data_IF_923367200159
#
_entry.id   IF_923367200159
#
_cell.length_a   1.000
_cell.length_b   1.000
_cell.length_c   1.000
_cell.angle_alpha   90.00
_cell.angle_beta   90.00
_cell.angle_gamma   90.00
#
_symmetry.space_group_name_H-M   'P 1'
#
loop_
_entity.id
_entity.type
_entity.pdbx_description
1 polymer ?
#
# COMPACT_ATOMS: atom_id res chain seq x y z
N UNK A 1 1.94 11.72 -21.97
CA UNK A 1 1.59 11.49 -20.32
C UNK A 1 3.09 11.88 -19.26
N UNK A 2 2.37 12.46 -18.36
CA UNK A 2 3.38 12.75 -17.37
C UNK A 2 3.05 11.36 -16.23
N UNK A 3 4.04 11.00 -15.73
CA UNK A 3 4.16 10.16 -14.64
C UNK A 3 5.46 10.81 -13.70
N UNK A 4 5.04 10.58 -12.36
CA UNK A 4 5.22 10.86 -10.97
C UNK A 4 5.10 9.41 -10.07
N UNK A 5 6.31 8.99 -9.21
CA UNK A 5 6.55 7.88 -8.62
C UNK A 5 6.70 8.32 -7.11
N UNK A 6 6.77 7.82 -6.14
CA UNK A 6 6.76 7.64 -5.02
C UNK A 6 7.42 6.49 -4.07
N UNK A 7 8.20 6.41 -2.84
CA UNK A 7 7.98 4.88 -2.56
C UNK A 7 8.84 5.41 -0.70
N UNK A 8 7.97 4.84 -0.01
CA UNK A 8 7.56 5.28 1.00
C UNK A 8 8.28 4.32 2.07
N UNK A 9 8.98 3.85 2.98
CA UNK A 9 9.26 2.97 3.99
C UNK A 9 7.73 2.81 5.10
N UNK A 10 7.40 1.77 5.10
CA UNK A 10 6.04 1.68 5.80
C UNK A 10 6.53 0.54 7.45
N UNK A 11 7.74 -0.05 7.70
CA UNK A 11 7.86 -0.78 8.48
C UNK A 11 7.51 -0.15 10.27
N UNK A 12 6.34 -0.37 10.86
CA UNK A 12 6.03 0.12 12.15
C UNK A 12 7.27 0.10 13.04
N UNK A 13 7.35 1.23 14.16
CA UNK A 13 8.28 0.99 15.40
C UNK A 13 7.87 0.60 16.85
N UNK A 14 7.95 -0.40 17.23
CA UNK A 14 7.36 -0.76 18.21
C UNK A 14 7.16 -2.40 18.60
N UNK A 15 6.00 -2.64 18.99
CA UNK A 15 5.61 -3.89 19.29
C UNK A 15 4.84 -4.21 18.01
N UNK A 16 5.18 -5.28 17.14
CA UNK A 16 4.82 -5.45 15.85
C UNK A 16 4.16 -6.98 15.77
N UNK A 17 3.14 -7.00 15.11
CA UNK A 17 2.30 -8.39 15.60
C UNK A 17 2.35 -8.66 13.71
N UNK A 18 2.62 -9.67 13.60
CA UNK A 18 2.95 -10.39 12.01
C UNK A 18 1.49 -10.74 11.68
N UNK A 19 1.09 -10.69 10.60
CA UNK A 19 0.23 -10.90 9.83
C UNK A 19 0.40 -12.53 9.49
N UNK A 20 -0.78 -13.13 8.83
CA UNK A 20 -0.30 -14.45 8.37
C UNK A 20 -0.12 -15.63 9.47
N UNK A 21 -0.46 -16.82 9.21
CA UNK A 21 -0.23 -17.98 9.58
C UNK A 21 -0.48 -17.82 11.27
N UNK A 22 -2.05 -17.46 11.79
CA UNK A 22 -2.68 -17.51 12.91
C UNK A 22 -2.09 -18.76 13.99
N UNK A 23 -1.96 -20.13 13.17
CA UNK A 23 -1.76 -21.44 13.99
C UNK A 23 -0.17 -21.52 14.29
N UNK A 24 0.63 -20.46 14.11
CA UNK A 24 1.92 -20.67 14.63
C UNK A 24 1.99 -19.83 15.98
N UNK A 25 2.62 -20.72 17.16
CA UNK A 25 2.78 -20.01 18.30
C UNK A 25 3.60 -18.62 18.46
N UNK A 26 4.96 -18.30 17.18
CA UNK A 26 5.37 -17.49 16.86
C UNK A 26 4.49 -15.91 16.33
N UNK A 27 3.41 -16.13 16.22
CA UNK A 27 2.39 -15.21 15.39
C UNK A 27 1.85 -14.51 16.33
N UNK A 28 1.74 -15.19 17.67
CA UNK A 28 1.08 -14.29 18.78
C UNK A 28 2.07 -13.53 19.71
N UNK A 29 3.15 -13.67 19.84
CA UNK A 29 3.60 -12.35 20.19
C UNK A 29 4.02 -11.51 19.25
N UNK A 30 4.72 -10.33 19.21
CA UNK A 30 5.31 -9.21 18.81
C UNK A 30 6.77 -10.01 18.27
N UNK A 31 6.98 -9.35 17.63
CA UNK A 31 8.06 -9.76 15.80
C UNK A 31 9.64 -9.40 17.00
N UNK A 32 10.42 -9.70 17.28
CA UNK A 32 11.67 -9.55 18.03
C UNK A 32 12.66 -8.97 17.15
N UNK A 33 12.68 -8.38 16.54
CA UNK A 33 13.42 -7.47 15.24
C UNK A 33 12.97 -7.22 13.79
N UNK A 34 13.47 -6.62 12.71
CA UNK A 34 13.22 -6.27 11.82
C UNK A 34 14.40 -7.03 11.01
N UNK A 35 14.02 -8.00 10.28
CA UNK A 35 15.33 -8.30 9.53
C UNK A 35 15.23 -7.46 7.74
N UNK A 36 13.75 -7.12 7.29
CA UNK A 36 14.00 -6.66 6.13
C UNK A 36 12.86 -5.58 6.18
N UNK A 37 13.13 -4.25 5.62
CA UNK A 37 11.97 -3.22 5.80
C UNK A 37 10.84 -3.27 4.94
N UNK A 38 10.00 -3.04 5.14
CA UNK A 38 8.65 -2.99 4.46
C UNK A 38 8.64 -1.62 3.98
N UNK A 39 7.81 -1.65 2.55
CA UNK A 39 7.44 -0.18 1.58
C UNK A 39 6.22 -0.13 1.29
N UNK A 40 5.54 0.93 0.71
CA UNK A 40 4.75 1.05 -0.18
C UNK A 40 5.21 2.08 -1.49
N UNK A 41 4.91 1.78 -2.62
CA UNK A 41 5.36 2.33 -3.98
C UNK A 41 4.27 2.66 -4.58
N UNK A 42 4.44 4.28 -5.12
CA UNK A 42 3.53 4.67 -5.53
C UNK A 42 3.33 4.76 -7.09
N UNK A 43 2.92 4.99 -8.48
CA UNK A 43 2.96 5.63 -9.40
C UNK A 43 1.40 6.66 -9.54
N UNK A 44 1.99 7.60 -10.37
CA UNK A 44 1.06 8.25 -10.67
C UNK A 44 1.41 8.58 -12.39
N UNK A 45 0.12 8.29 -13.39
CA UNK A 45 0.00 8.72 -14.45
C UNK A 45 -1.18 9.62 -14.44
N UNK A 46 -0.54 10.80 -15.47
CA UNK A 46 -1.19 11.58 -15.55
C UNK A 46 -1.27 11.98 -17.52
N UNK A 47 -2.79 12.62 -17.79
CA UNK A 47 -2.80 12.95 -19.41
C UNK A 47 -4.16 13.71 -19.23
N UNK A 48 -3.23 14.81 -19.58
CA UNK A 48 -4.92 16.15 -20.02
C UNK A 48 -5.08 16.19 -17.90
N UNK A 49 -6.64 16.38 -17.93
CA UNK A 49 -7.09 16.20 -16.88
C UNK A 49 -7.30 14.63 -15.77
N UNK A 50 -6.79 13.83 -16.70
CA UNK A 50 -7.02 12.29 -16.19
C UNK A 50 -5.79 11.61 -15.04
N UNK A 51 -6.18 11.38 -13.87
CA UNK A 51 -5.51 10.68 -13.30
C UNK A 51 -5.16 9.35 -12.97
N UNK A 52 -4.42 8.73 -13.16
CA UNK A 52 -4.82 6.88 -12.81
C UNK A 52 -3.67 6.89 -11.54
N UNK A 53 -3.94 6.28 -10.17
CA UNK A 53 -2.91 6.22 -9.00
C UNK A 53 -2.80 4.47 -8.94
N UNK A 54 -1.74 3.78 -9.01
CA UNK A 54 -1.29 2.90 -8.61
C UNK A 54 -0.65 3.27 -7.30
N UNK A 55 -1.14 2.23 -6.15
CA UNK A 55 -0.29 2.14 -5.13
C UNK A 55 -0.47 1.00 -4.75
N UNK A 56 0.74 0.25 -4.07
CA UNK A 56 1.48 -1.21 -4.08
C UNK A 56 2.10 -1.05 -2.41
N UNK A 57 1.82 -1.90 -1.55
CA UNK A 57 2.55 -2.30 -0.04
C UNK A 57 2.73 -3.62 0.05
N UNK A 58 3.66 -3.86 0.69
CA UNK A 58 4.12 -4.83 1.35
C UNK A 58 3.21 -4.88 2.39
N UNK A 59 2.09 -5.40 2.38
CA UNK A 59 1.35 -5.93 3.47
C UNK A 59 0.87 -7.33 3.09
N UNK A 60 -0.64 -7.62 3.78
CA UNK A 60 -1.33 -9.08 3.06
C UNK A 60 -1.87 -8.52 1.94
N UNK A 61 -2.52 -7.48 2.61
CA UNK A 61 -3.87 -7.49 1.26
C UNK A 61 -4.49 -5.96 1.71
N UNK A 62 -5.07 -5.25 0.98
CA UNK A 62 -6.48 -3.97 0.93
C UNK A 62 -7.72 -4.70 1.67
N UNK A 63 -8.00 -4.42 2.31
CA UNK A 63 -9.63 -5.11 3.00
C UNK A 63 -10.46 -4.25 2.19
N UNK A 64 -11.41 -4.94 1.89
CA UNK A 64 -12.80 -3.56 0.99
C UNK A 64 -12.61 -2.56 1.73
N UNK A 65 -12.93 -2.92 3.11
CA UNK A 65 -13.57 -1.42 3.45
C UNK A 65 -12.31 -0.47 3.76
N UNK A 66 -11.09 -0.43 3.93
CA UNK A 66 -10.30 0.02 3.76
C UNK A 66 -9.54 0.65 2.58
N UNK A 67 -10.06 -0.15 1.18
CA UNK A 67 -9.40 0.04 0.03
C UNK A 67 -11.18 1.21 -0.23
N UNK A 68 -11.73 1.17 -0.08
CA UNK A 68 -13.20 2.31 -0.18
C UNK A 68 -12.83 3.06 0.70
N UNK A 69 -11.86 3.55 1.94
CA UNK A 69 -11.84 4.87 2.77
C UNK A 69 -10.94 5.30 2.25
N UNK A 70 -9.55 4.46 1.86
CA UNK A 70 -8.71 5.48 0.87
C UNK A 70 -8.94 5.60 -0.51
N UNK A 71 -10.02 5.39 -1.48
CA UNK A 71 -10.53 5.85 -2.79
C UNK A 71 -11.34 7.41 -2.15
N UNK A 72 -12.58 7.13 -0.81
CA UNK A 72 -13.11 8.29 -0.58
C UNK A 72 -12.04 9.32 -0.31
N UNK A 73 -11.01 9.31 0.83
CA UNK A 73 -10.02 10.29 1.12
C UNK A 73 -9.34 10.89 0.04
N UNK A 74 -8.66 9.73 -1.27
CA UNK A 74 -8.24 10.43 -2.07
C UNK A 74 -9.37 11.17 -3.16
N UNK A 75 -10.29 11.05 -3.15
CA UNK A 75 -11.17 11.93 -4.18
C UNK A 75 -11.74 13.28 -3.60
N UNK A 76 -12.19 13.34 -2.39
CA UNK A 76 -12.43 14.05 -1.38
C UNK A 76 -11.16 15.30 -1.11
N UNK A 77 -9.90 14.66 -0.82
CA UNK A 77 -8.81 15.63 -0.68
C UNK A 77 -8.07 16.26 -2.04
N UNK A 78 -8.32 15.71 -2.78
CA UNK A 78 -7.49 15.86 -4.48
C UNK A 78 -8.35 15.67 -6.03
N UNK A 79 -9.79 15.24 -5.61
CA UNK A 79 -10.20 15.07 -6.68
C UNK A 79 -10.04 14.04 -7.82
N UNK A 80 -9.56 12.91 -7.01
CA UNK A 80 -8.93 11.69 -8.38
C UNK A 80 -10.51 11.17 -8.28
N UNK A 81 -10.59 10.22 -9.36
CA UNK A 81 -12.03 9.30 -9.71
C UNK A 81 -11.72 8.25 -8.89
N UNK A 82 -12.12 7.84 -7.91
CA UNK A 82 -12.27 6.98 -7.08
C UNK A 82 -12.20 5.41 -8.43
N UNK A 83 -12.45 5.44 -9.43
CA UNK A 83 -11.86 4.16 -9.96
C UNK A 83 -10.87 4.20 -10.70
N UNK A 84 -10.16 5.66 -10.71
CA UNK A 84 -8.78 5.61 -11.01
C UNK A 84 -8.27 5.40 -10.08
N UNK A 85 -8.40 4.84 -8.61
CA UNK A 85 -7.45 4.37 -7.68
C UNK A 85 -7.58 2.94 -7.49
N UNK A 86 -6.28 2.54 -8.13
CA UNK A 86 -5.69 1.15 -7.89
C UNK A 86 -5.00 0.84 -6.74
N UNK A 87 -5.28 -0.11 -5.88
CA UNK A 87 -4.56 -0.77 -4.65
C UNK A 87 -4.12 -2.21 -4.61
N UNK A 88 -3.03 -2.46 -4.59
CA UNK A 88 -2.34 -3.92 -4.48
C UNK A 88 -1.64 -4.29 -3.56
N UNK A 89 -1.89 -5.52 -3.18
CA UNK A 89 -0.81 -5.88 -1.73
C UNK A 89 0.18 -6.87 -2.64
N UNK A 90 1.66 -7.01 -1.89
CA UNK A 90 2.37 -8.09 -2.29
C UNK A 90 2.08 -9.36 -1.72
N UNK A 91 1.00 -9.54 -0.90
CA UNK A 91 0.60 -10.72 -0.19
C UNK A 91 1.64 -11.25 1.09
N UNK A 92 2.65 -10.22 1.07
CA UNK A 92 3.17 -10.37 2.53
C UNK A 92 2.99 -11.12 3.66
N UNK A 93 2.95 -11.94 4.15
CA UNK A 93 3.00 -13.10 5.20
C UNK A 93 3.55 -12.68 6.75
N UNK A 94 4.76 -11.77 6.62
CA UNK A 94 5.26 -11.45 7.35
C UNK A 94 5.53 -10.11 7.80
N UNK A 95 4.86 -9.49 6.91
CA UNK A 95 4.17 -7.95 7.94
C UNK A 95 3.35 -7.61 8.58
N UNK A 96 2.88 -6.45 8.52
CA UNK A 96 1.99 -5.84 9.48
C UNK A 96 0.83 -6.19 9.46
N UNK A 97 -0.22 -5.78 10.67
CA UNK A 97 -1.50 -5.85 10.28
C UNK A 97 -2.03 -4.11 9.62
N UNK A 98 -2.68 -4.27 9.12
CA UNK A 98 -2.94 -2.94 8.06
C UNK A 98 -4.30 -2.11 8.34
N UNK A 99 -4.97 -3.08 9.23
CA UNK A 99 -6.87 -3.12 8.51
C UNK A 99 -7.06 -3.83 10.09
N UNK A 100 -8.77 -3.02 10.02
CA UNK A 100 -9.50 -3.19 11.08
C UNK A 100 -10.04 -4.98 11.58
N UNK A 101 -10.08 -5.70 10.35
CA UNK A 101 -10.70 -7.17 10.86
C UNK A 101 -9.22 -7.81 10.53
N UNK A 102 -8.66 -8.03 11.55
CA UNK A 102 -8.14 -9.38 11.80
C UNK A 102 -8.57 -10.30 12.60
N UNK A 103 -9.20 -10.98 12.05
CA UNK A 103 -9.22 -12.39 12.64
C UNK A 103 -8.53 -13.48 12.61
N UNK A 104 -7.11 -13.07 11.56
CA UNK A 104 -6.32 -13.44 11.31
C UNK A 104 -4.94 -13.70 11.92
N UNK A 105 -4.98 -12.35 13.12
CA UNK A 105 -3.79 -11.60 13.47
C UNK A 105 -4.05 -10.79 15.08
N UNK A 106 -2.56 -10.68 15.43
CA UNK A 106 -2.22 -10.10 16.53
C UNK A 106 -2.92 -8.61 16.45
N UNK A 107 -2.60 -7.71 17.12
CA UNK A 107 -3.05 -6.45 18.08
C UNK A 107 -2.88 -5.78 16.42
N UNK A 108 -4.39 -5.16 16.17
CA UNK A 108 -4.59 -4.10 15.35
C UNK A 108 -4.08 -2.51 15.85
N UNK A 109 -3.30 -2.11 15.35
CA UNK A 109 -2.97 -0.77 15.79
C UNK A 109 -3.92 0.60 15.07
N UNK A 110 -4.39 1.23 16.06
CA UNK A 110 -4.87 2.59 15.34
C UNK A 110 -4.07 3.24 14.60
N UNK A 111 -3.19 3.92 15.74
CA UNK A 111 -2.17 4.71 15.03
C UNK A 111 -1.34 4.50 14.02
N UNK A 112 -1.05 2.73 14.11
CA UNK A 112 -0.30 2.83 12.30
C UNK A 112 -1.18 3.07 11.15
N UNK A 113 -2.33 2.78 12.10
CA UNK A 113 -3.33 2.41 10.66
C UNK A 113 -3.76 4.23 10.04
N UNK A 114 -4.03 4.56 10.52
CA UNK A 114 -4.02 6.31 10.74
C UNK A 114 -2.91 6.64 9.96
N UNK A 115 -1.57 6.60 10.37
CA UNK A 115 -0.31 7.01 9.72
C UNK A 115 -0.48 6.48 8.47
N UNK A 116 -1.19 4.85 8.27
CA UNK A 116 -0.28 4.43 7.10
C UNK A 116 -1.25 5.29 5.80
N UNK A 117 -2.66 5.70 6.09
CA UNK A 117 -3.61 5.66 5.44
C UNK A 117 -3.12 7.47 4.93
N UNK A 118 -2.51 8.26 5.74
CA UNK A 118 -1.10 9.21 5.61
C UNK A 118 -0.54 9.29 4.56
N UNK A 119 0.21 8.14 5.05
CA UNK A 119 1.41 7.79 4.35
C UNK A 119 0.62 7.56 2.43
N UNK A 120 -0.35 6.97 2.39
CA UNK A 120 -0.86 6.95 0.70
C UNK A 120 -1.13 8.25 0.23
N UNK A 121 -1.92 8.96 0.85
CA UNK A 121 -1.97 10.37 0.64
C UNK A 121 -0.85 11.61 0.44
N UNK A 122 -0.06 11.38 1.10
CA UNK A 122 1.83 11.44 0.95
C UNK A 122 2.53 11.67 0.06
N UNK A 123 2.18 9.77 -0.79
CA UNK A 123 2.56 9.18 -1.64
C UNK A 123 1.95 9.65 -2.96
N UNK A 124 0.66 10.17 -2.91
CA UNK A 124 0.18 10.82 -3.83
C UNK A 124 0.28 12.27 -4.40
N UNK A 125 0.47 12.94 -3.25
CA UNK A 125 1.02 14.73 -3.24
C UNK A 125 2.36 14.23 -3.81
N UNK A 126 3.62 13.63 -3.36
CA UNK A 126 4.79 13.24 -3.76
C UNK A 126 4.84 12.97 -5.38
N UNK A 127 3.63 12.16 -5.60
CA UNK A 127 3.98 11.74 -7.23
C UNK A 127 3.58 12.58 -7.68
N UNK A 128 2.59 13.76 -7.65
CA UNK A 128 1.72 14.96 -8.21
C UNK A 128 3.09 16.11 -8.62
N UNK A 129 3.70 16.16 -7.88
CA UNK A 129 4.81 17.08 -7.25
C UNK A 129 6.29 16.87 -7.96
N UNK A 130 6.03 15.24 -8.42
CA UNK A 130 7.53 14.89 -9.27
C UNK A 130 6.77 13.88 -10.56
N UNK A 131 5.63 14.62 -11.13
CA UNK A 131 5.47 14.27 -12.81
C UNK A 131 6.16 14.49 -13.29
N UNK A 132 6.74 13.73 -14.54
CA UNK A 132 7.66 14.41 -15.50
C UNK A 132 7.37 13.80 -16.90
N UNK A 133 7.41 14.64 -17.80
CA UNK A 133 7.28 13.88 -19.16
C UNK A 133 7.74 12.41 -19.41
N UNK A 134 7.20 11.66 -19.59
CA UNK A 134 7.31 10.10 -20.31
C UNK A 134 6.64 9.20 -20.67
N UNK A 135 7.07 8.06 -21.75
CA UNK A 135 6.82 7.09 -22.59
C UNK A 135 6.55 5.92 -22.03
N UNK A 136 5.68 5.57 -21.98
CA UNK A 136 4.88 4.27 -21.62
C UNK A 136 5.56 3.02 -22.25
N UNK A 137 6.11 1.97 -21.98
CA UNK A 137 6.22 1.11 -23.41
C UNK A 137 5.82 -0.20 -22.69
N UNK A 138 5.10 -1.07 -22.90
CA UNK A 138 4.44 -2.33 -22.75
C UNK A 138 5.10 -3.83 -23.17
N UNK A 139 5.40 -4.49 -22.32
CA UNK A 139 6.60 -5.42 -22.95
C UNK A 139 5.37 -6.70 -22.45
N UNK A 140 5.58 -8.23 -23.41
CA UNK A 140 4.62 -9.40 -22.73
C UNK A 140 5.59 -10.35 -23.26
N UNK A 141 5.40 -11.32 -21.99
CA UNK A 141 6.35 -12.67 -22.25
C UNK A 141 5.44 -13.75 -21.24
N UNK A 142 5.23 -14.75 -22.02
CA UNK A 142 5.19 -16.24 -21.54
C UNK A 142 5.97 -17.01 -20.54
N UNK A 143 5.27 -17.20 -19.33
CA UNK A 143 6.42 -17.33 -18.29
C UNK A 143 5.77 -19.01 -18.20
N UNK A 144 6.29 -20.00 -17.45
CA UNK A 144 6.08 -21.40 -17.44
C UNK A 144 6.16 -21.74 -16.38
N UNK A 145 5.33 -21.84 -14.89
CA UNK A 145 5.76 -22.25 -13.65
C UNK A 145 5.63 -23.47 -13.73
N UNK A 146 6.65 -24.25 -12.98
CA UNK A 146 6.67 -25.87 -13.23
C UNK A 146 6.38 -26.24 -11.52
#
# INVERSE_FOLDING_TARGET
MNIGHARRKITPQGDIYLIGYRNLPNRLEPATGVHDDVFANAILFQQGEREVFLFNADVLEFEESMAEEVKTMLAERYGIDRDCVLLSATHDHTSIVAYHRSWWTGKFDENYYRWFLDTICQCFEVCRANAQPAICRLGKQAVYYT
#
